data_IF_741297020088
#
_entry.id   IF_741297020088
#
_cell.length_a   1.000
_cell.length_b   1.000
_cell.length_c   1.000
_cell.angle_alpha   90.00
_cell.angle_beta   90.00
_cell.angle_gamma   90.00
#
_symmetry.space_group_name_H-M   'P 1'
#
loop_
_entity.id
_entity.type
_entity.pdbx_description
1 polymer ?
#
# COMPACT_ATOMS: atom_id res chain seq x y z
N UNK A 1 -23.82 -38.48 -68.18
CA UNK A 1 -24.01 -37.66 -67.37
C UNK A 1 -23.90 -38.81 -66.28
N UNK A 2 -23.17 -38.36 -65.15
CA UNK A 2 -22.79 -39.49 -64.06
C UNK A 2 -21.01 -39.86 -64.01
N UNK A 3 -20.59 -38.96 -63.82
CA UNK A 3 -19.40 -39.10 -63.01
C UNK A 3 -19.99 -39.42 -60.97
N UNK A 4 -19.15 -40.43 -60.35
CA UNK A 4 -19.02 -40.42 -59.35
C UNK A 4 -17.75 -41.41 -58.63
N UNK A 5 -16.78 -41.68 -59.18
CA UNK A 5 -15.48 -41.22 -57.68
C UNK A 5 -15.88 -42.50 -56.59
N UNK A 6 -14.41 -42.68 -56.56
CA UNK A 6 -14.46 -43.96 -54.56
C UNK A 6 -13.72 -42.56 -54.08
N UNK A 7 -14.33 -42.99 -52.56
CA UNK A 7 -14.00 -42.45 -51.61
C UNK A 7 -13.70 -43.35 -50.23
N UNK A 8 -11.92 -42.53 -50.22
CA UNK A 8 -11.05 -43.33 -49.21
C UNK A 8 -11.87 -43.47 -48.16
N UNK A 9 -11.48 -44.81 -47.36
CA UNK A 9 -11.95 -44.88 -45.79
C UNK A 9 -10.75 -44.39 -45.27
N UNK A 10 -10.89 -43.13 -44.51
CA UNK A 10 -9.55 -42.96 -43.32
C UNK A 10 -10.36 -43.23 -41.95
N UNK A 11 -9.42 -43.77 -41.12
CA UNK A 11 -9.78 -44.31 -39.89
C UNK A 11 -8.93 -42.78 -39.16
N UNK A 12 -9.81 -42.25 -38.40
CA UNK A 12 -9.37 -41.37 -37.23
C UNK A 12 -9.88 -41.76 -36.37
N UNK A 13 -8.64 -42.26 -35.93
CA UNK A 13 -8.12 -42.85 -34.20
C UNK A 13 -7.88 -41.07 -33.53
N UNK A 14 -9.17 -41.37 -32.81
CA UNK A 14 -9.44 -40.00 -31.48
C UNK A 14 -8.03 -40.65 -30.45
N UNK A 15 -7.03 -39.63 -30.25
CA UNK A 15 -5.81 -39.16 -29.32
C UNK A 15 -6.53 -38.50 -28.10
N UNK A 16 -7.53 -39.50 -27.26
CA UNK A 16 -7.69 -38.06 -26.42
C UNK A 16 -6.76 -38.03 -25.15
N UNK A 17 -6.42 -36.86 -25.61
CA UNK A 17 -5.36 -35.84 -24.50
C UNK A 17 -6.39 -35.68 -23.26
N UNK A 18 -6.01 -36.69 -22.71
CA UNK A 18 -6.26 -35.91 -21.26
C UNK A 18 -5.48 -34.92 -20.50
N UNK A 19 -6.01 -33.70 -20.80
CA UNK A 19 -5.52 -32.34 -20.19
C UNK A 19 -5.99 -32.33 -18.29
N UNK A 20 -4.68 -33.46 -18.10
CA UNK A 20 -4.95 -32.91 -16.55
C UNK A 20 -4.14 -31.73 -16.39
N UNK A 21 -5.43 -31.18 -15.36
CA UNK A 21 -5.82 -30.24 -15.42
C UNK A 21 -4.59 -29.94 -13.95
N UNK A 22 -3.51 -29.80 -13.65
CA UNK A 22 -2.75 -29.99 -12.37
C UNK A 22 -3.51 -28.94 -11.75
N UNK A 23 -4.08 -29.32 -11.02
CA UNK A 23 -4.36 -28.61 -8.97
C UNK A 23 -2.90 -27.51 -8.52
N UNK A 24 -2.57 -27.04 -8.88
CA UNK A 24 -1.92 -25.89 -8.11
C UNK A 24 -2.12 -26.05 -6.65
N UNK A 25 -1.58 -27.19 -6.31
CA UNK A 25 -1.80 -26.76 -4.61
C UNK A 25 -1.08 -25.28 -4.01
N UNK A 26 -1.47 -24.63 -3.83
CA UNK A 26 -1.24 -23.62 -3.30
C UNK A 26 -0.20 -23.92 -2.44
N UNK A 27 0.83 -23.23 -2.64
CA UNK A 27 2.12 -23.96 -1.67
C UNK A 27 1.72 -23.33 -0.57
N UNK A 28 1.25 -23.38 0.72
CA UNK A 28 0.75 -22.84 2.15
C UNK A 28 2.22 -22.45 2.39
N UNK A 29 2.86 -21.30 2.74
CA UNK A 29 3.33 -20.54 3.28
C UNK A 29 3.49 -20.64 4.89
N UNK A 30 3.77 -21.16 5.32
CA UNK A 30 4.73 -21.50 6.59
C UNK A 30 4.93 -20.24 7.69
N UNK A 31 4.48 -19.53 8.41
CA UNK A 31 4.72 -18.58 9.15
C UNK A 31 4.60 -18.66 10.83
N UNK A 32 4.90 -18.03 11.20
CA UNK A 32 4.97 -17.22 12.97
C UNK A 32 4.54 -16.34 13.09
N UNK A 33 2.88 -15.69 13.52
CA UNK A 33 2.76 -14.67 13.90
C UNK A 33 2.61 -14.28 15.80
N UNK A 34 2.99 -13.41 15.93
CA UNK A 34 3.03 -13.02 17.44
C UNK A 34 2.76 -11.80 17.87
N UNK A 35 2.12 -11.00 19.14
CA UNK A 35 1.78 -9.60 19.34
C UNK A 35 3.15 -10.02 20.37
N UNK A 36 3.78 -8.34 20.10
CA UNK A 36 4.37 -7.61 21.83
C UNK A 36 3.69 -6.62 22.30
N UNK A 37 4.00 -6.27 23.67
CA UNK A 37 3.03 -6.12 24.70
C UNK A 37 2.64 -5.17 24.29
N UNK A 38 3.28 -3.93 23.26
CA UNK A 38 3.07 -2.68 23.03
C UNK A 38 1.73 -2.81 21.80
N UNK A 39 1.63 -4.13 21.32
CA UNK A 39 0.44 -4.19 20.48
C UNK A 39 0.51 -4.26 19.08
N UNK A 40 2.20 -4.21 18.59
CA UNK A 40 2.85 -4.09 17.65
C UNK A 40 2.45 -5.93 17.10
N UNK A 41 1.99 -6.17 15.93
CA UNK A 41 1.31 -7.41 15.24
C UNK A 41 2.82 -7.41 14.39
N UNK A 42 3.01 -8.85 14.69
CA UNK A 42 4.72 -9.60 13.86
C UNK A 42 4.32 -10.69 13.19
N UNK A 43 5.04 -10.76 11.79
CA UNK A 43 4.28 -11.78 10.94
C UNK A 43 5.81 -12.54 10.62
N UNK A 44 6.67 -13.83 10.78
CA UNK A 44 7.71 -14.09 10.32
C UNK A 44 7.12 -14.85 9.34
N UNK A 45 7.97 -15.10 8.05
CA UNK A 45 8.37 -16.34 7.12
C UNK A 45 9.60 -16.85 6.96
N UNK A 46 10.35 -17.56 7.52
CA UNK A 46 11.50 -18.46 7.40
C UNK A 46 12.01 -18.92 5.83
N UNK A 47 12.88 -18.49 5.29
CA UNK A 47 13.06 -18.87 3.43
C UNK A 47 14.81 -19.03 3.16
N UNK A 48 15.29 -20.08 3.43
CA UNK A 48 16.72 -19.46 3.45
C UNK A 48 17.03 -19.81 1.83
N UNK A 49 16.11 -19.87 0.87
CA UNK A 49 16.06 -19.54 -0.50
C UNK A 49 16.95 -18.95 -1.11
N UNK A 50 17.08 -18.01 -0.68
CA UNK A 50 17.65 -16.85 -1.22
C UNK A 50 18.38 -16.12 -0.15
N UNK A 51 19.89 -15.24 0.04
CA UNK A 51 20.31 -14.62 1.51
C UNK A 51 19.80 -13.28 1.30
N UNK A 52 18.99 -13.27 1.05
CA UNK A 52 17.70 -11.44 0.96
C UNK A 52 16.92 -11.91 2.39
N UNK A 53 16.59 -10.81 2.77
CA UNK A 53 15.57 -10.71 3.93
C UNK A 53 14.55 -9.52 3.51
N UNK A 54 13.14 -9.40 3.37
CA UNK A 54 11.87 -8.39 3.16
C UNK A 54 11.75 -7.83 4.64
N UNK A 55 12.07 -6.41 4.98
CA UNK A 55 11.67 -6.47 6.04
C UNK A 55 10.33 -4.90 5.96
N UNK A 56 9.21 -5.12 6.51
CA UNK A 56 8.02 -4.26 5.66
C UNK A 56 7.34 -3.84 7.25
N UNK A 57 6.76 -2.57 7.47
CA UNK A 57 5.74 -2.19 8.01
C UNK A 57 4.78 -1.40 7.20
N UNK A 58 3.41 -2.52 7.67
CA UNK A 58 1.70 -1.98 7.31
C UNK A 58 1.21 -0.86 8.42
N UNK A 59 1.30 0.10 8.05
CA UNK A 59 0.45 0.98 8.62
C UNK A 59 -1.12 0.40 8.50
N UNK A 60 -1.89 0.47 9.66
CA UNK A 60 -3.16 0.34 9.42
C UNK A 60 -3.88 2.07 9.57
N UNK A 61 -3.59 2.99 8.22
CA UNK A 61 -3.88 4.15 7.82
C UNK A 61 -3.84 4.28 6.64
N UNK A 62 -5.06 4.90 5.82
CA UNK A 62 -4.69 5.15 4.58
C UNK A 62 -5.78 6.77 4.22
N UNK A 63 -5.78 7.02 2.31
CA UNK A 63 -6.76 8.18 2.68
C UNK A 63 -8.03 8.31 3.34
N UNK A 64 -8.51 7.15 3.47
CA UNK A 64 -10.00 7.28 4.27
C UNK A 64 -10.21 7.47 5.81
N UNK A 65 -8.92 7.65 6.53
CA UNK A 65 -8.73 7.67 7.58
C UNK A 65 -8.41 9.60 7.70
N UNK A 66 -8.29 10.16 6.31
CA UNK A 66 -7.80 11.92 6.73
C UNK A 66 -9.18 12.43 7.23
N UNK A 67 -9.16 13.89 7.86
CA UNK A 67 -10.09 14.94 7.97
C UNK A 67 -10.34 15.11 6.56
N UNK A 68 -11.89 15.37 6.31
CA UNK A 68 -12.49 15.81 5.08
C UNK A 68 -11.98 17.00 4.48
N UNK A 69 -11.50 18.18 5.52
CA UNK A 69 -10.61 19.68 5.70
C UNK A 69 -9.36 19.46 5.26
N UNK A 70 -8.66 18.08 5.82
CA UNK A 70 -7.47 17.93 6.14
C UNK A 70 -6.80 16.27 4.55
N UNK A 71 -7.03 16.89 3.38
CA UNK A 71 -6.47 15.73 2.54
C UNK A 71 -5.60 15.35 2.28
N UNK A 72 -4.94 14.17 2.06
CA UNK A 72 -3.85 13.76 1.19
C UNK A 72 -2.51 13.59 2.36
N UNK A 73 -3.14 13.70 4.00
CA UNK A 73 -1.96 13.40 4.76
C UNK A 73 -1.63 11.74 4.89
N UNK A 74 -2.05 11.21 4.52
CA UNK A 74 -1.36 9.58 4.55
C UNK A 74 -0.62 9.30 3.09
N UNK A 75 -0.50 10.03 2.11
CA UNK A 75 0.54 9.92 1.35
C UNK A 75 1.60 11.03 1.54
N UNK A 76 1.32 12.13 2.48
CA UNK A 76 2.52 13.13 2.57
C UNK A 76 2.95 12.61 3.81
N UNK A 77 3.27 11.52 4.59
CA UNK A 77 3.39 11.30 5.49
C UNK A 77 4.67 9.50 5.12
N UNK A 78 4.18 9.25 3.78
CA UNK A 78 4.41 8.43 2.43
C UNK A 78 5.95 8.91 2.57
N UNK A 79 5.90 10.61 1.97
CA UNK A 79 7.40 11.26 1.77
C UNK A 79 8.04 11.97 2.95
N UNK A 80 7.65 12.09 3.94
CA UNK A 80 8.12 13.01 5.05
C UNK A 80 8.30 11.50 6.11
N UNK A 81 7.99 10.39 6.36
CA UNK A 81 9.16 9.73 6.92
C UNK A 81 10.42 9.42 6.54
N UNK A 82 11.00 9.51 5.02
CA UNK A 82 12.15 9.38 4.54
C UNK A 82 12.98 10.22 4.86
N UNK A 83 12.25 11.59 5.70
CA UNK A 83 13.03 12.79 5.82
C UNK A 83 13.94 12.36 7.01
N UNK A 84 14.50 11.85 7.63
CA UNK A 84 15.60 11.24 8.91
C UNK A 84 14.44 11.04 10.34
N UNK A 85 15.12 11.08 11.27
CA UNK A 85 14.78 10.80 12.55
C UNK A 85 15.52 11.80 13.30
N UNK A 86 14.96 10.78 15.05
CA UNK A 86 16.52 12.16 15.99
C UNK A 86 17.65 11.40 15.89
N UNK A 87 17.90 10.31 15.40
CA UNK A 87 19.20 9.37 15.38
C UNK A 87 19.48 9.21 13.66
N UNK A 88 18.78 9.50 12.65
CA UNK A 88 19.07 9.45 11.07
C UNK A 88 18.92 11.20 10.35
N UNK A 89 19.92 11.25 10.00
CA UNK A 89 19.98 12.14 9.65
C UNK A 89 19.24 12.88 8.31
N UNK A 90 18.46 14.11 8.20
CA UNK A 90 17.72 14.53 6.85
C UNK A 90 18.33 13.47 5.58
N UNK A 91 17.44 13.33 5.01
CA UNK A 91 17.77 12.48 3.89
C UNK A 91 18.92 11.59 3.67
N UNK A 92 18.99 11.13 4.79
CA UNK A 92 20.07 9.74 5.07
C UNK A 92 19.35 8.68 4.85
N UNK A 93 18.46 8.30 5.39
CA UNK A 93 17.48 7.49 5.55
C UNK A 93 17.79 6.03 4.51
N UNK A 94 17.66 6.71 2.67
CA UNK A 94 17.18 6.01 2.23
C UNK A 94 19.32 5.78 1.89
N UNK A 95 20.16 6.09 2.08
CA UNK A 95 21.37 6.02 2.13
C UNK A 95 21.90 4.71 2.72
N UNK A 96 21.07 4.58 3.94
CA UNK A 96 21.48 3.31 4.88
C UNK A 96 21.24 2.15 4.01
N UNK A 97 20.08 1.73 3.38
CA UNK A 97 19.37 0.59 2.70
C UNK A 97 20.27 0.77 1.64
N UNK A 98 20.33 1.89 0.88
CA UNK A 98 21.68 1.52 -0.73
C UNK A 98 23.12 1.12 -0.31
N UNK A 99 23.64 1.71 0.85
CA UNK A 99 25.06 1.15 1.25
C UNK A 99 25.28 -0.04 1.48
N UNK A 100 24.25 -0.53 2.24
CA UNK A 100 23.94 -2.16 2.18
C UNK A 100 24.21 -2.51 1.56
N UNK A 101 23.40 -2.35 0.14
CA UNK A 101 23.22 -3.06 -1.46
C UNK A 101 21.41 -3.29 -1.14
N UNK A 102 20.80 -2.69 -0.79
CA UNK A 102 19.32 -3.44 -0.18
C UNK A 102 18.75 -2.01 -1.45
N UNK A 103 17.33 -2.28 -1.67
CA UNK A 103 16.21 -1.75 -2.15
C UNK A 103 15.05 -1.06 -1.29
N UNK A 104 14.27 0.05 -1.09
CA UNK A 104 13.67 0.34 -0.51
C UNK A 104 12.41 1.22 -1.00
N UNK A 105 10.79 0.97 -0.77
CA UNK A 105 10.06 2.21 -1.12
C UNK A 105 9.15 2.28 -0.61
N UNK A 106 7.77 3.06 -0.65
CA UNK A 106 6.56 2.89 0.18
C UNK A 106 5.66 2.70 -0.68
N UNK A 107 4.18 2.80 -0.07
CA UNK A 107 3.14 3.60 -1.26
C UNK A 107 2.34 3.61 -0.21
N UNK A 108 1.22 4.19 -0.64
CA UNK A 108 -0.31 4.68 0.07
C UNK A 108 -1.37 4.39 -0.46
N UNK A 109 -2.45 3.80 -0.33
CA UNK A 109 -3.64 3.19 -0.66
C UNK A 109 -4.88 4.22 0.12
N UNK A 110 -5.92 4.15 0.06
CA UNK A 110 -7.40 4.48 0.65
C UNK A 110 -7.35 3.90 2.08
N UNK A 111 -7.00 2.67 2.61
CA UNK A 111 -6.86 1.83 3.32
C UNK A 111 -5.45 1.71 3.97
N UNK A 112 -4.19 1.78 3.60
CA UNK A 112 -2.92 1.56 3.88
C UNK A 112 -1.86 2.29 3.64
N UNK A 113 -0.86 2.56 4.48
CA UNK A 113 0.61 3.02 4.34
C UNK A 113 1.15 2.09 4.76
N UNK A 114 2.23 1.19 3.51
CA UNK A 114 3.43 0.61 3.23
C UNK A 114 4.64 1.01 2.80
N UNK A 115 5.61 0.09 4.27
CA UNK A 115 6.90 0.63 3.76
C UNK A 115 7.58 -0.65 3.93
N UNK A 116 9.10 -1.17 2.93
CA UNK A 116 9.87 -1.79 2.94
C UNK A 116 10.76 -1.44 2.20
N UNK A 117 11.94 -2.01 2.82
CA UNK A 117 13.01 -2.49 2.02
C UNK A 117 13.56 -4.15 1.77
N UNK A 118 14.10 -4.67 1.09
CA UNK A 118 14.82 -5.62 0.42
C UNK A 118 16.28 -6.03 0.66
N UNK A 119 16.53 -6.13 1.69
CA UNK A 119 18.27 -6.21 2.13
C UNK A 119 18.92 -7.85 1.54
N UNK A 120 19.95 -7.45 1.84
CA UNK A 120 20.81 -9.00 2.45
C UNK A 120 20.69 -9.60 3.65
N UNK A 121 20.68 -10.42 3.88
CA UNK A 121 19.77 -11.35 5.13
C UNK A 121 20.72 -11.10 6.34
N UNK A 122 22.37 -10.66 6.16
CA UNK A 122 23.32 -10.28 7.23
C UNK A 122 22.85 -8.16 7.71
N UNK A 123 21.94 -8.09 7.33
CA UNK A 123 21.40 -6.58 7.47
C UNK A 123 20.06 -6.38 7.81
N UNK A 124 19.46 -7.56 8.22
CA UNK A 124 18.15 -7.70 9.10
C UNK A 124 18.06 -6.66 10.08
N UNK A 125 18.93 -6.49 11.13
CA UNK A 125 19.12 -5.74 12.01
C UNK A 125 18.91 -3.95 11.60
N UNK A 126 19.46 -3.68 10.10
CA UNK A 126 19.43 -2.40 9.91
C UNK A 126 18.41 -2.27 9.44
N UNK A 127 17.48 -2.97 8.98
CA UNK A 127 15.95 -2.67 8.48
C UNK A 127 15.32 -2.46 9.70
N UNK A 128 15.48 -3.81 10.78
CA UNK A 128 14.36 -3.19 11.94
C UNK A 128 15.06 -1.94 13.07
N UNK A 129 15.96 -1.72 12.95
CA UNK A 129 16.70 -0.21 13.45
C UNK A 129 15.75 0.64 12.48
N UNK A 130 15.76 1.13 10.99
CA UNK A 130 15.24 1.71 10.16
C UNK A 130 14.62 2.36 10.86
N UNK A 131 12.94 0.84 10.50
CA UNK A 131 11.88 1.38 10.63
C UNK A 131 11.25 1.44 12.50
N UNK A 132 12.25 1.19 13.43
CA UNK A 132 12.11 1.49 14.61
C UNK A 132 12.17 3.26 14.49
N UNK A 133 13.16 3.24 13.83
CA UNK A 133 13.09 5.26 14.15
C UNK A 133 11.83 5.67 13.22
N UNK A 134 11.32 5.13 12.35
CA UNK A 134 10.61 6.18 11.77
C UNK A 134 9.04 5.53 12.48
N UNK A 135 9.17 4.61 13.43
CA UNK A 135 7.71 4.47 13.76
C UNK A 135 8.29 5.31 15.58
N UNK A 136 9.29 5.74 16.23
CA UNK A 136 9.41 6.21 17.26
C UNK A 136 9.84 8.00 17.14
N UNK A 137 10.69 7.96 16.17
CA UNK A 137 11.87 8.98 16.26
C UNK A 137 12.06 9.64 15.54
N UNK A 138 10.46 9.88 13.99
CA UNK A 138 10.45 10.65 12.95
C UNK A 138 10.41 12.02 13.02
N UNK A 139 11.16 12.61 12.81
CA UNK A 139 11.49 14.03 13.06
C UNK A 139 10.55 14.79 11.84
N UNK A 140 9.77 15.37 12.65
CA UNK A 140 8.30 16.27 11.65
C UNK A 140 8.84 18.02 12.17
N UNK A 141 9.53 18.33 11.01
CA UNK A 141 10.26 19.77 11.22
C UNK A 141 9.34 20.71 9.96
N UNK A 142 9.41 21.61 10.56
CA UNK A 142 8.73 22.48 9.59
C UNK A 142 8.94 22.92 7.94
N UNK A 143 10.63 22.78 7.95
CA UNK A 143 11.17 22.85 6.71
C UNK A 143 11.10 21.97 5.67
N UNK A 144 10.65 20.53 6.73
CA UNK A 144 10.49 19.72 6.34
C UNK A 144 9.36 18.97 5.19
N UNK A 145 8.09 19.72 5.71
CA UNK A 145 6.61 20.44 5.83
C UNK A 145 6.80 20.89 4.36
N UNK A 146 7.50 22.08 4.25
CA UNK A 146 7.24 23.18 3.49
C UNK A 146 8.06 22.41 1.99
N UNK A 147 9.05 21.79 2.21
CA UNK A 147 9.67 21.06 0.95
C UNK A 147 9.07 20.03 0.46
N UNK A 148 8.31 18.99 1.02
CA UNK A 148 7.34 17.56 0.33
C UNK A 148 5.71 18.32 -0.25
N UNK A 149 5.90 19.58 0.74
CA UNK A 149 4.71 20.48 -0.13
C UNK A 149 4.65 20.68 -1.67
N UNK A 150 6.34 20.91 -1.47
CA UNK A 150 6.18 21.89 -3.17
C UNK A 150 6.75 19.64 -3.83
N UNK A 151 7.30 19.20 -3.28
CA UNK A 151 7.31 17.98 -4.21
C UNK A 151 6.24 16.86 -4.45
N UNK A 152 4.93 16.95 -3.60
CA UNK A 152 4.03 16.50 -3.89
C UNK A 152 3.04 17.13 -4.83
N UNK A 153 3.24 18.42 -4.50
CA UNK A 153 2.42 19.23 -5.99
C UNK A 153 3.09 19.08 -6.92
N UNK A 154 4.67 18.84 -7.32
CA UNK A 154 5.13 18.75 -8.38
C UNK A 154 4.87 17.05 -8.46
N UNK A 155 4.75 16.09 -8.07
CA UNK A 155 3.96 15.08 -8.20
C UNK A 155 2.70 15.21 -9.01
N UNK A 156 1.72 15.35 -8.18
CA UNK A 156 0.90 15.45 -8.38
C UNK A 156 0.83 16.36 -10.12
N UNK A 157 1.80 17.17 -10.76
CA UNK A 157 1.45 18.03 -11.81
C UNK A 157 1.88 17.21 -12.77
N UNK A 158 2.83 16.19 -12.44
CA UNK A 158 3.63 14.85 -13.42
C UNK A 158 2.32 13.62 -13.33
N UNK A 159 1.77 13.36 -12.23
CA UNK A 159 1.20 12.17 -12.63
C UNK A 159 -0.19 12.26 -13.08
N UNK A 160 -0.75 13.60 -12.84
CA UNK A 160 -2.00 13.64 -12.89
C UNK A 160 -2.88 14.91 -13.53
N UNK A 161 -2.32 16.11 -13.33
CA UNK A 161 -2.57 17.18 -14.20
C UNK A 161 -2.30 16.90 -15.75
N UNK A 162 -0.69 17.04 -16.14
CA UNK A 162 -0.13 16.55 -17.17
C UNK A 162 0.25 15.05 -17.88
N UNK A 163 -0.59 14.75 -17.03
CA UNK A 163 -0.64 13.17 -18.01
C UNK A 163 -2.30 12.76 -18.52
N UNK A 164 -2.39 12.54 -19.96
CA UNK A 164 -3.51 11.52 -20.62
C UNK A 164 -4.50 11.31 -19.56
N UNK A 165 -5.17 11.27 -19.52
CA UNK A 165 -6.33 10.65 -18.66
C UNK A 165 -6.34 10.75 -16.96
N UNK A 166 -5.35 11.71 -16.63
CA UNK A 166 -4.32 11.42 -15.45
C UNK A 166 -6.20 11.33 -14.51
N UNK A 167 -6.85 12.40 -14.57
CA UNK A 167 -7.91 12.55 -13.52
C UNK A 167 -8.81 11.46 -13.40
N UNK A 168 -8.67 10.70 -14.59
CA UNK A 168 -9.54 9.52 -14.73
C UNK A 168 -10.03 8.57 -12.90
N UNK A 169 -9.04 8.67 -12.32
CA UNK A 169 -9.30 7.55 -11.44
C UNK A 169 -10.25 8.70 -10.24
N UNK A 170 -10.02 9.96 -9.97
CA UNK A 170 -9.68 10.91 -9.14
C UNK A 170 -11.44 11.50 -9.34
N UNK A 171 -11.73 11.38 -10.82
CA UNK A 171 -13.15 12.04 -11.25
C UNK A 171 -14.01 10.56 -10.59
N UNK A 172 -13.56 9.74 -11.15
CA UNK A 172 -14.39 8.50 -11.07
C UNK A 172 -14.49 7.73 -9.84
N UNK A 173 -13.74 7.81 -8.81
CA UNK A 173 -13.83 8.16 -6.91
C UNK A 173 -14.83 8.78 -6.64
N UNK A 174 -14.56 10.48 -6.91
CA UNK A 174 -15.61 11.50 -6.95
C UNK A 174 -16.79 11.21 -7.12
N UNK A 175 -16.97 10.37 -7.85
CA UNK A 175 -18.84 10.05 -8.98
C UNK A 175 -19.44 8.50 -8.40
N UNK A 176 -18.09 7.88 -7.61
CA UNK A 176 -18.62 6.93 -7.49
C UNK A 176 -18.81 6.75 -5.99
N UNK A 177 -18.99 7.62 -4.91
CA UNK A 177 -18.64 7.88 -3.17
C UNK A 177 -19.78 8.75 -3.01
N UNK A 178 -20.64 9.61 -2.74
CA UNK A 178 -20.98 10.43 -1.93
C UNK A 178 -21.01 10.49 -0.97
N UNK A 179 -21.04 9.57 -0.05
CA UNK A 179 -20.88 9.77 1.66
C UNK A 179 -18.84 9.61 1.90
N UNK A 180 -19.13 8.34 1.10
CA UNK A 180 -17.45 7.65 1.81
C UNK A 180 -16.59 8.11 1.56
N UNK A 181 -15.66 8.13 2.65
CA UNK A 181 -14.05 8.37 2.07
C UNK A 181 -13.47 8.76 0.97
N UNK A 182 -13.55 7.26 0.39
CA UNK A 182 -13.54 6.82 -1.34
C UNK A 182 -13.58 7.60 -1.79
N UNK A 183 -14.70 8.63 -2.10
CA UNK A 183 -14.35 10.20 -2.74
C UNK A 183 -13.58 10.83 -3.16
N UNK A 184 -12.12 10.51 -2.24
CA UNK A 184 -10.79 11.43 -2.94
C UNK A 184 -9.85 10.03 -3.21
N UNK A 185 -8.88 10.53 -3.85
CA UNK A 185 -7.53 9.49 -4.07
C UNK A 185 -6.34 10.29 -2.78
N UNK A 186 -5.44 9.43 -2.77
CA UNK A 186 -4.36 9.48 -1.60
C UNK A 186 -3.94 10.47 -2.01
N UNK A 187 -3.19 10.94 -3.22
CA UNK A 187 -2.97 12.31 -3.12
C UNK A 187 -3.32 13.56 -2.66
N UNK A 188 -4.57 13.72 -2.63
CA UNK A 188 -5.12 14.68 -1.40
C UNK A 188 -5.57 15.87 -2.82
N UNK A 189 -6.01 16.87 -1.55
CA UNK A 189 -6.76 18.44 -2.34
C UNK A 189 -4.74 19.15 -1.54
N UNK A 190 -4.29 20.07 -2.68
CA UNK A 190 -3.36 21.11 -2.33
C UNK A 190 -3.67 22.45 -1.64
N UNK A 191 -5.16 22.61 -1.44
CA UNK A 191 -5.47 23.25 -0.66
C UNK A 191 -5.43 22.87 0.65
N UNK A 192 -5.63 21.33 0.90
CA UNK A 192 -5.63 20.73 1.83
C UNK A 192 -4.78 21.23 3.16
N UNK A 193 -3.14 20.32 1.79
CA UNK A 193 -1.44 20.78 1.94
C UNK A 193 -1.51 21.92 2.33
N UNK A 194 -1.81 22.86 1.96
CA UNK A 194 -1.30 24.45 2.14
C UNK A 194 -1.66 25.14 3.29
N UNK A 195 -3.20 24.35 3.50
CA UNK A 195 -3.53 24.95 4.72
C UNK A 195 -3.24 24.10 5.84
N UNK A 196 -2.69 22.89 6.11
CA UNK A 196 -2.29 22.48 6.92
C UNK A 196 -1.16 22.70 7.70
N UNK A 197 -1.33 22.80 9.12
CA UNK A 197 -0.30 23.49 10.20
C UNK A 197 0.40 22.42 10.83
N UNK A 198 1.98 22.77 10.88
CA UNK A 198 2.31 21.31 12.10
C UNK A 198 2.03 20.84 12.98
N UNK A 199 0.70 21.16 13.49
CA UNK A 199 -0.32 20.12 14.14
C UNK A 199 -0.55 19.56 13.92
N UNK A 200 -1.58 19.63 12.57
CA UNK A 200 -2.30 18.98 11.82
C UNK A 200 -1.14 17.41 11.62
N UNK A 201 -0.09 17.79 11.43
CA UNK A 201 0.89 16.52 10.69
C UNK A 201 1.13 16.02 12.40
N UNK A 202 1.93 16.75 13.32
CA UNK A 202 1.84 15.85 14.94
C UNK A 202 0.69 15.36 15.20
N UNK A 203 -0.69 15.76 15.25
CA UNK A 203 -1.61 14.95 15.14
C UNK A 203 -1.78 13.66 14.01
N UNK A 204 -1.53 13.55 12.77
CA UNK A 204 -1.36 12.67 12.09
C UNK A 204 -0.79 11.65 12.64
N UNK A 205 0.52 11.68 12.55
CA UNK A 205 1.87 11.05 13.28
C UNK A 205 1.31 10.33 14.47
N UNK A 206 1.14 11.29 15.63
CA UNK A 206 0.80 10.23 16.74
C UNK A 206 -0.45 10.00 17.14
N UNK A 207 -1.22 9.59 16.47
CA UNK A 207 -2.70 8.96 15.89
C UNK A 207 -2.16 7.74 15.29
N UNK A 208 -1.62 7.80 14.40
CA UNK A 208 -1.77 6.79 13.01
C UNK A 208 -0.51 5.89 13.37
N UNK A 209 0.83 6.06 13.57
CA UNK A 209 2.30 5.93 13.42
C UNK A 209 2.43 5.13 14.73
N UNK A 210 1.87 4.97 15.47
CA UNK A 210 2.01 3.96 16.56
C UNK A 210 1.57 2.35 16.33
N UNK A 211 2.58 1.79 17.83
CA UNK A 211 2.71 -0.07 17.51
C UNK A 211 1.29 -0.92 17.35
N UNK A 212 -0.09 -0.30 18.03
CA UNK A 212 -0.80 -0.94 17.68
C UNK A 212 -2.14 -1.13 16.93
N UNK A 213 -1.44 0.00 15.66
CA UNK A 213 -1.90 0.42 14.23
C UNK A 213 -0.93 0.09 13.26
N UNK A 214 0.08 -0.97 13.72
CA UNK A 214 1.10 -1.64 12.35
C UNK A 214 1.18 -2.73 12.69
N UNK A 215 1.54 -3.32 11.45
CA UNK A 215 2.12 -4.83 11.19
C UNK A 215 3.48 -4.92 10.53
N UNK A 216 4.72 -5.39 11.42
CA UNK A 216 5.78 -5.95 10.99
C UNK A 216 5.56 -6.88 10.33
N UNK A 217 5.72 -6.81 9.30
CA UNK A 217 6.50 -8.72 8.49
C UNK A 217 7.70 -8.84 8.15
N UNK A 218 8.33 -9.75 8.37
CA UNK A 218 9.82 -10.06 7.98
C UNK A 218 9.39 -11.71 7.02
N UNK A 219 10.17 -11.35 6.12
CA UNK A 219 9.85 -12.42 4.66
C UNK A 219 11.93 -12.90 4.56
N UNK A 220 12.36 -14.11 4.37
CA UNK A 220 13.51 -14.24 3.64
C UNK A 220 14.31 -15.37 4.34
N UNK A 221 15.55 -15.19 4.66
CA UNK A 221 16.73 -15.94 4.98
C UNK A 221 17.09 -15.11 6.56
N UNK A 222 16.36 -15.64 7.35
CA UNK A 222 16.65 -15.31 8.69
C UNK A 222 16.07 -16.90 9.60
N UNK A 223 17.17 -16.72 10.89
CA UNK A 223 16.18 -17.22 12.21
C UNK A 223 15.13 -16.95 13.08
N UNK A 224 14.43 -17.24 13.48
CA UNK A 224 13.53 -17.01 13.95
C UNK A 224 13.25 -16.61 14.89
N UNK A 225 13.81 -17.31 16.07
CA UNK A 225 14.03 -16.78 17.02
C UNK A 225 15.30 -15.92 17.43
N UNK A 226 15.85 -15.66 17.06
CA UNK A 226 17.20 -14.57 16.79
C UNK A 226 16.43 -13.40 15.98
N UNK A 227 15.37 -13.53 15.41
CA UNK A 227 14.87 -12.47 14.90
C UNK A 227 13.89 -11.78 15.77
N UNK A 228 13.30 -12.71 16.49
CA UNK A 228 12.25 -11.99 17.41
C UNK A 228 13.17 -11.34 18.45
N UNK A 229 14.35 -12.21 18.70
CA UNK A 229 14.66 -10.96 20.22
C UNK A 229 15.49 -10.02 19.15
N UNK A 230 15.85 -9.44 18.37
CA UNK A 230 15.96 -8.20 16.86
C UNK A 230 14.72 -7.70 17.45
N UNK A 231 13.32 -7.97 17.17
CA UNK A 231 12.12 -7.58 17.39
C UNK A 231 11.96 -6.60 18.48
N UNK A 232 12.14 -7.88 19.30
CA UNK A 232 11.82 -7.23 21.03
C UNK A 232 12.39 -6.01 21.55
N UNK A 233 14.35 -6.21 21.10
CA UNK A 233 15.32 -5.18 21.09
C UNK A 233 14.44 -4.11 20.67
N UNK A 234 14.23 -3.60 19.36
CA UNK A 234 14.14 -2.28 18.36
C UNK A 234 12.73 -1.80 18.47
N UNK A 235 11.60 -2.92 19.22
CA UNK A 235 10.08 -2.14 18.96
C UNK A 235 9.17 -2.57 20.22
N UNK A 236 9.92 -3.40 21.13
CA UNK A 236 9.06 -3.48 22.66
C UNK A 236 8.31 -2.46 23.34
N UNK A 237 9.74 -1.24 23.42
CA UNK A 237 9.90 0.09 24.16
C UNK A 237 9.76 1.23 23.55
N UNK A 238 9.04 0.77 22.64
CA UNK A 238 8.27 1.73 21.63
C UNK A 238 6.67 1.84 22.38
N UNK A 239 6.15 3.18 23.04
CA UNK A 239 4.92 2.89 23.68
C UNK A 239 3.82 2.60 22.56
N UNK A 240 2.73 2.44 23.19
CA UNK A 240 1.19 2.81 22.88
C UNK A 240 1.08 4.01 22.26
N UNK A 241 -0.18 4.12 21.39
CA UNK A 241 -0.65 5.05 20.71
C UNK A 241 -1.47 5.54 22.42
N UNK A 242 -1.86 6.58 22.76
CA UNK A 242 -2.43 7.25 24.09
C UNK A 242 -3.99 7.89 23.55
N UNK A 243 -4.15 7.57 22.30
CA UNK A 243 -5.39 8.09 21.39
C UNK A 243 -6.05 7.13 21.12
N UNK A 244 -7.33 6.76 20.89
CA UNK A 244 -8.16 6.03 20.16
C UNK A 244 -8.05 6.30 18.37
N UNK A 245 -7.76 5.17 17.81
CA UNK A 245 -7.62 5.72 16.18
C UNK A 245 -8.66 5.53 15.38
N UNK A 246 -9.29 6.49 14.86
CA UNK A 246 -10.39 6.92 14.13
C UNK A 246 -10.40 5.74 12.73
N UNK A 247 -11.69 4.93 12.94
CA UNK A 247 -12.02 4.43 11.74
C UNK A 247 -13.33 4.94 10.68
N UNK A 248 -13.40 5.26 9.42
CA UNK A 248 -14.91 5.48 9.17
C UNK A 248 -15.61 4.54 9.75
N UNK A 249 -17.07 4.68 9.85
CA UNK A 249 -17.99 4.09 9.93
C UNK A 249 -19.15 4.15 8.86
N UNK A 250 -18.75 5.35 8.25
CA UNK A 250 -19.51 5.75 7.04
C UNK A 250 -20.14 4.58 5.76
N UNK A 251 -21.36 4.04 5.95
CA UNK A 251 -21.49 3.43 4.86
C UNK A 251 -22.20 4.00 3.97
N UNK A 252 -21.55 3.42 2.68
CA UNK A 252 -21.97 4.27 1.36
C UNK A 252 -23.44 3.60 1.40
N UNK A 253 -24.49 4.55 0.51
CA UNK A 253 -25.73 4.39 0.34
C UNK A 253 -25.50 3.50 -0.99
N UNK A 254 -26.43 2.47 -1.08
CA UNK A 254 -26.98 2.08 -2.50
C UNK A 254 -27.20 2.78 -3.31
N UNK A 255 -26.43 2.92 -4.68
CA UNK A 255 -26.41 3.23 -5.99
C UNK A 255 -28.00 2.60 -6.45
N UNK A 256 -28.56 3.93 -7.19
CA UNK A 256 -29.87 3.50 -7.60
C UNK A 256 -30.29 3.76 -8.74
N UNK A 257 -29.41 4.92 -9.30
CA UNK A 257 -29.43 4.99 -10.79
C UNK A 257 -28.01 5.25 -10.82
N UNK A 258 -27.55 5.48 -12.26
CA UNK A 258 -26.47 6.16 -13.21
C UNK A 258 -26.04 7.30 -13.05
N UNK A 259 -25.24 7.97 -12.49
CA UNK A 259 -24.51 8.62 -12.67
C UNK A 259 -23.86 8.96 -13.57
N UNK A 260 -23.70 10.09 -14.47
CA UNK A 260 -23.20 10.33 -16.03
C UNK A 260 -22.31 11.33 -16.16
N UNK A 261 -21.02 11.93 -16.14
CA UNK A 261 -20.41 12.87 -16.64
C UNK A 261 -19.63 12.80 -17.69
N UNK A 262 -19.59 14.11 -18.77
CA UNK A 262 -18.64 14.25 -20.02
C UNK A 262 -17.52 15.09 -19.41
N UNK A 263 -16.19 14.65 -19.33
CA UNK A 263 -15.04 15.37 -18.45
C UNK A 263 -14.18 15.65 -19.73
N UNK A 264 -14.26 16.74 -20.14
CA UNK A 264 -12.82 17.49 -21.19
C UNK A 264 -12.13 17.66 -20.70
N UNK A 265 -11.14 16.75 -21.69
CA UNK A 265 -9.59 16.94 -21.20
C UNK A 265 -8.64 17.63 -22.57
N UNK A 266 -7.24 17.74 -22.18
CA UNK A 266 -6.02 17.99 -23.43
C UNK A 266 -6.22 16.61 -24.31
N UNK A 267 -6.86 15.70 -24.20
CA UNK A 267 -6.58 14.43 -24.51
C UNK A 267 -7.33 13.87 -25.92
N UNK A 268 -5.90 13.92 -26.52
CA UNK A 268 -6.58 13.59 -27.99
C UNK A 268 -7.75 12.40 -28.66
N UNK A 269 -7.72 11.67 -27.67
CA UNK A 269 -9.06 10.47 -27.96
C UNK A 269 -9.58 10.45 -27.12
N UNK A 270 -11.18 10.45 -27.55
CA UNK A 270 -12.40 10.07 -26.28
C UNK A 270 -12.35 8.64 -25.47
N UNK A 271 -12.46 8.67 -24.39
CA UNK A 271 -12.27 7.44 -22.95
C UNK A 271 -13.80 7.42 -22.75
N UNK A 272 -14.52 6.30 -22.45
CA UNK A 272 -15.31 6.22 -22.01
C UNK A 272 -14.72 4.90 -20.81
N UNK A 273 -15.94 5.75 -19.53
CA UNK A 273 -15.25 4.57 -18.11
C UNK A 273 -16.84 4.35 -17.71
N UNK A 274 -16.85 2.68 -17.51
CA UNK A 274 -18.06 2.51 -16.67
C UNK A 274 -17.40 2.04 -15.32
N UNK A 275 -17.92 2.31 -14.33
CA UNK A 275 -17.60 2.11 -13.04
C UNK A 275 -19.04 1.39 -12.14
N UNK A 276 -18.69 0.25 -11.79
CA UNK A 276 -19.84 -0.60 -10.58
C UNK A 276 -19.00 -0.59 -9.28
N UNK A 277 -20.17 -0.38 -8.66
CA UNK A 277 -19.98 -0.62 -6.95
C UNK A 277 -19.97 -2.72 -7.17
N UNK A 278 -19.25 -3.01 -6.49
CA UNK A 278 -18.78 -4.34 -5.81
C UNK A 278 -19.22 -4.80 -4.68
N UNK A 279 -19.24 -5.94 -4.24
CA UNK A 279 -18.90 -6.82 -2.76
C UNK A 279 -17.72 -6.55 -2.31
N UNK A 280 -17.09 -6.49 -0.99
CA UNK A 280 -16.60 -5.55 0.02
C UNK A 280 -15.66 -6.67 -0.15
N UNK A 281 -14.30 -6.72 -0.58
CA UNK A 281 -13.05 -7.57 -0.06
C UNK A 281 -13.31 -8.46 0.88
N UNK A 282 -13.34 -9.85 0.69
CA UNK A 282 -12.92 -11.34 1.95
C UNK A 282 -14.45 -11.22 1.86
N UNK A 283 -15.64 -10.70 1.27
CA UNK A 283 -17.21 -11.43 1.20
C UNK A 283 -16.84 -12.48 0.11
N UNK A 284 -17.93 -13.60 0.42
CA UNK A 284 -18.06 -14.47 -0.30
C UNK A 284 -18.07 -14.41 -2.12
N UNK A 285 -19.10 -13.75 -2.14
CA UNK A 285 -19.41 -12.62 -4.02
C UNK A 285 -18.32 -11.71 -4.03
N UNK A 286 -17.44 -11.48 -3.45
CA UNK A 286 -16.19 -10.58 -3.96
C UNK A 286 -15.43 -11.53 -5.11
N UNK A 287 -15.16 -12.75 -5.04
CA UNK A 287 -14.43 -13.94 -5.45
C UNK A 287 -14.86 -14.06 -6.34
N UNK A 288 -16.19 -13.65 -7.00
CA UNK A 288 -16.95 -14.10 -8.21
C UNK A 288 -16.61 -13.13 -9.06
N UNK A 289 -16.66 -12.15 -8.89
CA UNK A 289 -16.21 -10.51 -9.51
C UNK A 289 -14.52 -9.97 -9.59
N UNK A 290 -13.97 -10.57 -8.52
CA UNK A 290 -12.26 -10.59 -9.21
C UNK A 290 -11.30 -11.12 -10.43
#
# INVERSE_FOLDING_TARGET
MRFTSFLFLSAAGALASSAAWGQTEARQIEFTEFDLDNGLHVILHEDHSTPLVAVTVLYHVGSKNERTDRTGMAHFFEHLLFEGSENIARGEFDAYVENAGGILNANTTQDRTFYYELLPSNQLELGLWLESERMLHAKIEQIGIDTQNEVVKEEKRQRYDNQPYGQLLPTTMAMAYDEHPYQWTPIGSMEHLDAADHADFMEFYETFYVPENATLSIAGDLDVDETRDLIEKYFQDIPRGGRDIPRPTIIEPARTAEVRDTIYGKDRLPLVVQAYPIPAQGTPDYYAVD
#
